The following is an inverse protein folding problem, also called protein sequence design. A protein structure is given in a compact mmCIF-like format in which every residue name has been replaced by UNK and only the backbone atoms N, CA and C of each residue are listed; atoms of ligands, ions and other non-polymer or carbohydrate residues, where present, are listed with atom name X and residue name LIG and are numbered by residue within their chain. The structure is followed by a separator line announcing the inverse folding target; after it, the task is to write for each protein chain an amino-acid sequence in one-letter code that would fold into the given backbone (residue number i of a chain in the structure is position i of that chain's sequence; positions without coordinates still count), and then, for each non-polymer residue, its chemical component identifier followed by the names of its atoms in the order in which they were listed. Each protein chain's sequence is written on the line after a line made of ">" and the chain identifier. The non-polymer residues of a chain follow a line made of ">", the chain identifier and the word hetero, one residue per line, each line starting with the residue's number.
data_IF_161461345298
#
_entry.id   IF_161461345298
#
_cell.length_a   1.000
_cell.length_b   1.000
_cell.length_c   1.000
_cell.angle_alpha   90.00
_cell.angle_beta   90.00
_cell.angle_gamma   90.00
#
_symmetry.space_group_name_H-M   'P 1'
#
loop_
_entity.id
_entity.type
_entity.pdbx_description
1 polymer ?
#
# COMPACT_ATOMS: atom_id res chain seq x y z
N UNK A 1 -72.26 11.26 43.02
CA UNK A 1 -71.26 11.89 41.31
C UNK A 1 -70.18 12.00 41.04
N UNK A 2 -69.41 10.66 40.91
CA UNK A 2 -68.24 10.95 39.60
C UNK A 2 -68.03 9.43 39.38
N UNK A 3 -68.42 9.55 37.81
CA UNK A 3 -67.94 7.50 37.52
C UNK A 3 -66.37 7.94 36.91
N UNK A 4 -65.46 6.97 37.13
CA UNK A 4 -64.69 6.54 36.68
C UNK A 4 -64.53 5.60 35.52
N UNK A 5 -64.26 6.23 34.23
CA UNK A 5 -64.30 5.22 33.60
C UNK A 5 -63.20 4.54 33.59
N UNK A 6 -62.40 3.43 32.82
CA UNK A 6 -61.62 2.92 32.87
C UNK A 6 -61.36 2.60 31.21
N UNK A 7 -60.55 3.49 30.72
CA UNK A 7 -60.34 2.85 29.63
C UNK A 7 -60.14 1.43 29.04
N UNK A 8 -60.88 0.97 27.87
CA UNK A 8 -60.52 -0.56 27.37
C UNK A 8 -59.40 -0.76 27.35
N UNK A 9 -58.56 -2.11 27.27
CA UNK A 9 -57.42 -2.42 26.99
C UNK A 9 -57.62 -3.00 25.23
N UNK A 10 -56.79 -2.32 24.31
CA UNK A 10 -57.16 -2.69 22.90
C UNK A 10 -56.33 -3.97 22.41
N UNK A 11 -56.85 -4.60 21.50
CA UNK A 11 -56.25 -6.07 21.41
C UNK A 11 -55.15 -6.03 20.85
N UNK A 12 -53.68 -7.06 21.25
CA UNK A 12 -52.47 -6.88 20.60
C UNK A 12 -52.45 -7.79 19.46
N UNK A 13 -52.04 -7.45 18.31
CA UNK A 13 -51.97 -7.99 16.74
C UNK A 13 -50.32 -9.17 17.42
N UNK A 14 -50.83 -10.65 17.11
CA UNK A 14 -49.95 -11.54 16.96
C UNK A 14 -48.73 -10.71 16.26
N UNK A 15 -47.42 -10.67 16.67
CA UNK A 15 -46.24 -9.98 16.22
C UNK A 15 -45.89 -10.97 15.10
N UNK A 16 -45.92 -10.90 13.70
CA UNK A 16 -44.89 -11.97 12.72
C UNK A 16 -43.91 -12.49 13.06
N UNK A 17 -43.64 -13.68 13.28
CA UNK A 17 -42.00 -14.24 13.92
C UNK A 17 -41.45 -13.23 12.74
N UNK A 18 -40.29 -12.73 13.21
CA UNK A 18 -39.05 -12.43 12.48
C UNK A 18 -38.38 -13.08 12.03
N UNK A 19 -37.97 -13.12 10.80
CA UNK A 19 -36.82 -14.41 10.18
C UNK A 19 -35.93 -14.17 11.01
N UNK A 20 -35.29 -15.18 11.68
CA UNK A 20 -34.10 -14.90 12.09
C UNK A 20 -33.14 -15.64 10.75
N UNK A 21 -32.61 -14.75 10.66
CA UNK A 21 -31.34 -14.98 9.57
C UNK A 21 -30.55 -16.24 9.75
N UNK A 22 -30.81 -17.42 8.88
CA UNK A 22 -30.57 -18.46 9.35
C UNK A 22 -28.66 -18.67 8.87
N UNK A 23 -27.92 -18.44 9.46
CA UNK A 23 -26.56 -18.22 9.46
C UNK A 23 -26.59 -19.54 8.18
N UNK A 24 -25.66 -19.24 7.23
CA UNK A 24 -25.91 -19.96 6.10
C UNK A 24 -25.13 -21.41 6.43
N UNK A 25 -25.33 -22.67 5.70
CA UNK A 25 -24.84 -23.84 5.73
C UNK A 25 -23.19 -23.57 6.01
N UNK A 26 -22.65 -24.39 6.29
CA UNK A 26 -21.08 -24.41 6.61
C UNK A 26 -20.36 -24.72 5.39
N UNK A 27 -21.15 -25.46 4.83
CA UNK A 27 -20.39 -26.18 3.66
C UNK A 27 -19.99 -25.24 2.02
N UNK A 28 -21.43 -24.35 2.21
CA UNK A 28 -21.32 -23.02 1.02
C UNK A 28 -20.08 -22.00 1.53
N UNK A 29 -20.20 -21.48 2.72
CA UNK A 29 -19.30 -20.75 3.38
C UNK A 29 -17.34 -21.55 2.96
N UNK A 30 -17.69 -22.75 2.95
CA UNK A 30 -16.25 -23.65 2.98
C UNK A 30 -15.60 -23.17 1.53
N UNK A 31 -16.71 -23.53 0.48
CA UNK A 31 -16.25 -22.97 -0.71
C UNK A 31 -16.22 -21.82 -1.18
N UNK A 32 -16.63 -21.06 -0.34
CA UNK A 32 -16.27 -19.24 -0.82
C UNK A 32 -15.39 -19.22 -0.22
N UNK A 33 -14.68 -19.52 0.75
CA UNK A 33 -13.36 -18.92 1.49
C UNK A 33 -12.47 -19.65 0.44
N UNK A 34 -12.52 -20.95 0.08
CA UNK A 34 -11.68 -21.17 -1.03
C UNK A 34 -11.00 -21.45 -2.03
N UNK A 35 -12.47 -20.28 -3.01
CA UNK A 35 -12.37 -19.95 -4.01
C UNK A 35 -11.68 -17.82 -4.13
N UNK A 36 -12.16 -17.19 -2.55
CA UNK A 36 -11.56 -16.17 -2.44
C UNK A 36 -9.96 -16.30 -2.15
N UNK A 37 -9.61 -17.55 -1.35
CA UNK A 37 -8.44 -18.09 -1.14
C UNK A 37 -7.30 -18.01 -2.38
N UNK A 38 -8.15 -18.76 -3.28
CA UNK A 38 -7.64 -19.04 -4.75
C UNK A 38 -7.53 -18.08 -5.81
N UNK A 39 -8.80 -16.81 -5.48
CA UNK A 39 -8.51 -15.59 -6.39
C UNK A 39 -7.25 -14.87 -5.50
N UNK A 40 -7.08 -14.29 -4.31
CA UNK A 40 -6.44 -13.68 -4.20
C UNK A 40 -4.46 -14.64 -4.17
N UNK A 41 -4.49 -15.78 -4.38
CA UNK A 41 -3.29 -16.18 -4.56
C UNK A 41 -2.93 -15.71 -6.25
N UNK A 42 -4.06 -15.81 -7.02
CA UNK A 42 -4.18 -15.41 -8.78
C UNK A 42 -3.59 -14.16 -8.91
N UNK A 43 -4.46 -13.18 -7.80
CA UNK A 43 -4.48 -11.66 -8.21
C UNK A 43 -3.16 -11.04 -7.31
N UNK A 44 -2.33 -12.01 -6.25
CA UNK A 44 -0.94 -12.06 -5.61
C UNK A 44 -0.17 -12.49 -7.31
N UNK A 45 -0.56 -13.03 -7.39
CA UNK A 45 0.81 -13.52 -8.95
C UNK A 45 0.42 -12.53 -10.18
N UNK A 46 -0.56 -12.70 -10.22
CA UNK A 46 -0.72 -11.31 -11.31
C UNK A 46 0.19 -9.90 -11.02
N UNK A 47 -0.40 -9.20 -9.77
CA UNK A 47 0.64 -7.82 -9.19
C UNK A 47 1.98 -8.23 -9.28
N UNK A 48 2.70 -9.56 -8.85
CA UNK A 48 3.86 -10.16 -8.99
C UNK A 48 4.51 -9.49 -10.31
N UNK A 49 3.48 -10.27 -11.43
CA UNK A 49 4.44 -10.61 -12.47
C UNK A 49 4.30 -8.97 -13.14
N UNK A 50 3.39 -8.04 -12.69
CA UNK A 50 3.18 -6.84 -13.25
C UNK A 50 4.47 -5.79 -12.86
N UNK A 51 5.40 -6.26 -11.32
CA UNK A 51 5.92 -5.58 -10.23
C UNK A 51 6.96 -5.52 -11.14
N UNK A 52 7.77 -4.23 -11.24
CA UNK A 52 8.67 -3.55 -12.30
C UNK A 52 10.05 -4.21 -11.22
N UNK A 53 10.85 -4.41 -11.09
CA UNK A 53 12.33 -4.09 -10.45
C UNK A 53 13.01 -3.01 -10.83
N UNK A 54 12.74 -2.28 -9.59
CA UNK A 54 13.38 -0.55 -9.54
C UNK A 54 14.57 0.15 -10.17
N UNK A 55 15.94 -1.18 -10.31
CA UNK A 55 17.19 -1.26 -10.75
C UNK A 55 17.19 -1.19 -12.37
N UNK A 56 16.00 -1.34 -12.84
CA UNK A 56 15.73 -1.67 -14.75
C UNK A 56 14.22 -0.51 -15.25
N UNK A 57 14.92 -0.01 -15.88
CA UNK A 57 13.53 0.85 -16.45
C UNK A 57 12.29 0.30 -16.75
N UNK A 58 11.81 1.54 -16.48
CA UNK A 58 9.92 0.84 -16.33
C UNK A 58 9.22 0.68 -17.90
N UNK A 59 8.98 -0.36 -17.80
CA UNK A 59 7.92 -0.39 -19.42
C UNK A 59 6.52 0.10 -19.47
N UNK A 60 6.27 0.64 -18.69
CA UNK A 60 4.49 0.96 -18.28
C UNK A 60 5.00 2.40 -18.20
N UNK A 61 3.91 3.15 -18.63
CA UNK A 61 4.36 4.84 -18.40
C UNK A 61 3.01 5.45 -17.57
N UNK A 62 2.99 5.52 -16.67
CA UNK A 62 2.35 6.56 -15.62
C UNK A 62 2.09 8.28 -15.57
N UNK A 63 1.43 8.28 -16.39
CA UNK A 63 1.60 10.29 -16.87
C UNK A 63 0.49 10.86 -15.54
N UNK A 64 0.75 11.66 -14.85
CA UNK A 64 0.41 12.96 -13.18
C UNK A 64 -0.76 13.20 -14.22
N UNK A 65 -2.12 13.55 -14.28
CA UNK A 65 -2.92 14.25 -14.68
C UNK A 65 -3.08 15.47 -14.34
N UNK A 66 -2.66 16.00 -13.23
CA UNK A 66 -3.02 16.92 -12.07
C UNK A 66 -1.35 16.98 -11.59
N UNK A 67 -1.41 18.65 -11.01
CA UNK A 67 -0.62 18.82 -9.82
C UNK A 67 -0.61 18.00 -8.51
N UNK A 68 0.66 17.22 -8.32
CA UNK A 68 0.53 16.00 -6.96
C UNK A 68 2.26 16.36 -6.74
N UNK A 69 1.82 15.26 -5.71
CA UNK A 69 3.40 15.29 -4.90
C UNK A 69 3.05 13.59 -5.01
N UNK A 70 4.37 13.25 -5.39
CA UNK A 70 4.76 11.70 -5.20
C UNK A 70 5.62 11.27 -3.86
N UNK A 71 4.91 10.61 -3.06
CA UNK A 71 6.65 9.85 -1.70
C UNK A 71 6.60 9.35 -2.57
N UNK A 72 8.75 9.65 -2.04
CA UNK A 72 9.71 8.86 -2.28
C UNK A 72 10.18 7.75 -0.76
N UNK A 73 9.71 6.95 0.02
CA UNK A 73 10.18 6.28 0.71
C UNK A 73 11.97 5.93 0.56
N UNK A 74 12.99 6.58 1.71
CA UNK A 74 13.78 6.68 1.86
C UNK A 74 14.49 5.31 1.84
N UNK A 75 13.94 4.13 2.57
CA UNK A 75 13.81 3.02 3.48
C UNK A 75 12.86 2.25 3.96
N UNK A 76 13.43 0.74 3.43
CA UNK A 76 12.25 -0.27 3.66
C UNK A 76 11.50 0.41 4.69
N UNK A 77 10.09 0.31 4.73
CA UNK A 77 9.38 1.11 5.55
C UNK A 77 9.22 1.93 5.90
N UNK A 78 9.83 2.83 5.19
CA UNK A 78 9.84 4.77 5.49
C UNK A 78 10.65 4.92 6.93
N UNK A 79 11.20 4.35 7.22
CA UNK A 79 11.92 4.58 8.99
C UNK A 79 12.67 5.29 8.49
N UNK A 80 12.96 6.13 7.99
CA UNK A 80 14.14 7.49 7.77
C UNK A 80 13.31 8.24 7.08
N UNK A 81 11.90 8.43 7.08
CA UNK A 81 11.48 9.28 6.28
C UNK A 81 11.20 9.22 4.79
N UNK A 82 10.38 9.92 4.40
CA UNK A 82 10.51 9.63 2.35
C UNK A 82 10.35 11.23 1.85
N UNK A 83 11.32 11.02 0.70
CA UNK A 83 11.39 12.29 0.07
C UNK A 83 10.00 12.61 -0.64
N UNK A 84 9.48 13.81 -0.48
CA UNK A 84 8.26 14.30 -0.92
C UNK A 84 8.71 15.06 -2.79
N UNK A 85 8.54 14.63 -4.21
CA UNK A 85 8.69 15.31 -4.96
C UNK A 85 7.38 16.24 -5.41
N UNK A 86 7.61 17.18 -5.68
CA UNK A 86 6.46 17.97 -6.78
C UNK A 86 6.13 17.60 -8.48
N UNK A 87 5.11 17.32 -8.73
CA UNK A 87 5.43 16.54 -10.18
C UNK A 87 4.13 17.36 -10.76
N UNK A 88 4.45 17.91 -11.79
CA UNK A 88 3.12 18.92 -12.81
C UNK A 88 2.37 17.82 -14.02
N UNK A 89 1.80 18.37 -14.30
CA UNK A 89 0.80 17.54 -15.36
C UNK A 89 1.64 16.92 -17.01
N UNK A 90 1.49 16.11 -17.14
CA UNK A 90 2.07 15.31 -17.94
C UNK A 90 3.23 14.19 -17.57
N UNK A 91 4.04 14.96 -16.15
CA UNK A 91 5.00 14.16 -15.96
C UNK A 91 4.93 12.61 -15.93
N UNK A 92 6.01 11.85 -15.99
CA UNK A 92 5.91 10.42 -16.03
C UNK A 92 6.49 10.01 -15.09
N UNK A 93 5.58 9.18 -13.82
CA UNK A 93 5.63 8.90 -12.29
C UNK A 93 7.18 8.18 -12.66
N UNK A 94 6.56 6.88 -13.49
CA UNK A 94 7.63 5.64 -13.69
C UNK A 94 8.45 6.13 -13.46
N UNK A 95 9.15 6.98 -14.65
CA UNK A 95 10.65 6.99 -14.98
C UNK A 95 11.32 8.61 -13.74
N UNK A 96 10.56 9.14 -13.01
CA UNK A 96 10.28 10.30 -12.00
C UNK A 96 11.13 8.97 -10.95
N UNK A 97 10.52 8.01 -10.46
CA UNK A 97 10.72 7.39 -9.75
C UNK A 97 11.98 6.26 -9.74
N UNK A 98 12.12 5.62 -10.86
CA UNK A 98 13.25 5.44 -11.10
C UNK A 98 14.56 6.03 -11.51
N UNK A 99 14.43 7.38 -12.12
CA UNK A 99 15.43 7.79 -11.73
C UNK A 99 16.13 8.43 -10.07
N UNK A 100 15.14 8.74 -9.65
CA UNK A 100 15.40 9.04 -7.99
C UNK A 100 15.69 7.82 -7.57
N UNK A 101 15.33 6.98 -7.77
CA UNK A 101 16.56 5.48 -6.91
C UNK A 101 17.16 4.81 -7.22
N UNK A 102 17.65 5.66 -8.56
CA UNK A 102 19.07 4.74 -9.65
C UNK A 102 19.81 6.17 -9.20
N UNK A 103 19.69 7.13 -8.55
CA UNK A 103 20.54 8.22 -8.49
C UNK A 103 21.78 7.65 -6.84
N UNK A 104 22.54 7.98 -7.71
CA UNK A 104 23.94 7.40 -6.71
C UNK A 104 23.67 8.65 -5.47
N UNK A 105 23.54 7.68 -4.00
CA UNK A 105 23.75 8.87 -3.05
C UNK A 105 25.21 9.89 -2.79
N UNK A 106 25.46 10.88 -3.20
CA UNK A 106 27.00 11.28 -3.24
C UNK A 106 26.95 11.47 -1.97
N UNK A 107 28.06 11.47 -1.65
CA UNK A 107 29.12 11.14 -0.49
C UNK A 107 28.95 12.55 0.47
N UNK A 108 28.84 13.63 -0.55
CA UNK A 108 29.02 14.86 0.20
C UNK A 108 27.47 15.55 0.73
N UNK A 109 25.82 14.62 -0.32
CA UNK A 109 25.00 14.73 0.30
C UNK A 109 25.12 13.87 1.76
N UNK A 110 25.66 12.72 2.19
CA UNK A 110 25.91 11.82 3.07
C UNK A 110 26.45 12.79 4.20
N UNK A 111 27.35 13.56 3.85
CA UNK A 111 28.35 14.43 4.70
C UNK A 111 27.40 15.77 5.34
N UNK A 112 26.61 16.26 4.40
CA UNK A 112 25.45 17.27 4.77
C UNK A 112 24.46 17.01 5.05
N UNK A 113 24.29 15.44 5.47
CA UNK A 113 23.30 14.91 5.70
C UNK A 113 23.60 14.78 7.38
N UNK A 114 24.86 14.18 7.60
CA UNK A 114 25.62 13.97 8.68
C UNK A 114 25.46 15.23 9.50
N UNK A 115 26.41 16.05 9.06
CA UNK A 115 26.59 17.24 9.96
C UNK A 115 24.88 18.39 10.10
N UNK A 116 23.79 17.88 9.18
CA UNK A 116 22.35 18.38 9.90
C UNK A 116 22.22 17.59 11.01
N UNK A 117 21.93 16.09 10.99
CA UNK A 117 21.59 15.40 12.32
C UNK A 117 22.41 15.37 13.06
N UNK A 118 23.84 15.74 13.14
CA UNK A 118 24.69 16.00 14.41
C UNK A 118 24.40 17.02 14.83
N UNK A 119 24.15 18.14 14.02
CA UNK A 119 23.87 19.39 14.65
C UNK A 119 22.54 19.57 15.74
N UNK A 120 21.63 18.32 15.28
CA UNK A 120 20.19 18.29 15.96
C UNK A 120 20.62 16.68 16.71
N UNK A 121 21.69 16.86 17.14
CA UNK A 121 22.09 15.37 18.05
C UNK A 121 21.17 14.13 17.78
N UNK A 122 21.19 14.01 16.47
CA UNK A 122 20.75 12.42 15.86
C UNK A 122 21.95 12.06 14.90
N UNK A 123 22.02 10.72 14.86
CA UNK A 123 23.17 9.69 14.28
C UNK A 123 22.89 9.94 12.61
N UNK A 124 23.54 10.28 11.55
CA UNK A 124 23.11 10.14 10.42
C UNK A 124 22.83 8.49 9.64
N UNK A 125 21.75 8.49 9.19
CA UNK A 125 21.09 6.99 9.59
C UNK A 125 21.39 5.78 9.01
N UNK A 126 22.10 6.60 7.50
CA UNK A 126 22.85 5.51 6.69
C UNK A 126 24.22 4.94 7.12
N UNK A 127 24.93 5.46 8.03
CA UNK A 127 25.67 4.25 8.65
C UNK A 127 25.45 3.29 9.91
N UNK A 128 23.76 3.14 9.81
CA UNK A 128 23.11 1.85 10.19
C UNK A 128 21.97 1.30 9.83
N UNK A 129 21.67 1.55 8.62
CA UNK A 129 21.11 0.91 7.57
C UNK A 129 21.38 0.34 6.88
N UNK A 130 21.02 -1.42 6.63
CA UNK A 130 21.62 -2.60 5.89
C UNK A 130 21.33 -1.72 4.36
N UNK A 131 22.59 -1.77 3.83
CA UNK A 131 23.00 -1.63 2.52
C UNK A 131 22.62 -3.12 1.73
N UNK A 132 21.21 -3.50 1.20
CA UNK A 132 21.30 -4.93 0.78
C UNK A 132 21.95 -5.81 -0.66
N UNK A 133 22.93 -4.45 -0.95
CA UNK A 133 23.38 -5.11 -2.48
C UNK A 133 24.63 -4.85 -2.70
N UNK A 134 25.84 -4.52 -1.56
CA UNK A 134 26.67 -4.65 -1.47
C UNK A 134 27.90 -3.79 -0.56
N UNK A 135 28.57 -4.08 0.32
CA UNK A 135 29.78 -3.75 0.73
C UNK A 135 30.91 -2.57 -0.10
N UNK A 136 31.51 -3.20 -1.46
CA UNK A 136 32.74 -2.68 -2.10
C UNK A 136 32.50 -1.57 -2.94
N UNK A 137 32.41 -0.50 -2.11
CA UNK A 137 32.67 1.19 -2.84
C UNK A 137 32.46 1.78 -3.98
N UNK A 138 31.22 0.84 -4.69
CA UNK A 138 30.69 0.95 -5.58
C UNK A 138 29.22 2.17 -4.69
N UNK A 139 29.62 3.88 -5.46
CA UNK A 139 28.31 4.50 -4.72
C UNK A 139 26.73 3.98 -4.66
N UNK A 140 26.82 3.76 -3.59
CA UNK A 140 25.26 3.03 -2.96
C UNK A 140 24.05 3.93 -4.44
N UNK A 141 23.66 3.33 -4.50
CA UNK A 141 22.25 3.75 -5.07
C UNK A 141 21.30 3.55 -4.01
N UNK A 142 20.35 4.75 -4.24
CA UNK A 142 18.63 5.03 -3.31
C UNK A 142 18.15 3.82 -2.71
N UNK A 143 17.72 3.08 -4.08
CA UNK A 143 17.00 1.58 -3.83
C UNK A 143 17.55 0.98 -2.94
N UNK A 144 18.80 0.63 -2.83
CA UNK A 144 19.70 -0.21 -2.00
C UNK A 144 19.47 -0.57 -0.27
N UNK A 145 18.73 0.92 0.05
CA UNK A 145 17.88 0.79 1.06
C UNK A 145 16.32 0.20 1.36
N UNK A 146 15.86 0.16 0.25
CA UNK A 146 14.18 -0.36 0.21
C UNK A 146 13.98 -1.86 0.41
N UNK A 147 15.05 -2.41 0.05
CA UNK A 147 15.07 -3.94 0.74
C UNK A 147 16.60 -4.81 -0.46
N UNK A 148 16.23 -6.16 -0.07
CA UNK A 148 16.87 -7.09 -1.22
C UNK A 148 16.68 -6.91 -2.51
N UNK A 149 15.64 -7.27 -3.04
CA UNK A 149 14.65 -6.45 -4.62
C UNK A 149 13.67 -5.98 -4.28
N UNK A 150 13.57 -5.02 -4.45
CA UNK A 150 12.77 -4.16 -4.31
C UNK A 150 11.97 -3.74 -5.56
N UNK A 151 10.42 -4.28 -6.02
CA UNK A 151 9.90 -3.80 -7.14
C UNK A 151 8.71 -2.90 -6.63
N UNK A 152 8.44 -2.30 -8.06
CA UNK A 152 7.20 -1.35 -7.95
C UNK A 152 5.96 -1.83 -8.24
N UNK A 153 5.50 -2.11 -7.75
CA UNK A 153 3.74 -2.96 -7.91
C UNK A 153 2.76 -2.34 -8.54
N UNK A 154 2.95 -0.48 -8.08
CA UNK A 154 1.94 0.33 -8.48
C UNK A 154 2.07 1.87 -7.46
N UNK A 155 0.91 2.76 -7.74
CA UNK A 155 0.53 3.49 -6.64
C UNK A 155 -0.79 3.45 -6.00
N UNK A 156 -0.69 3.95 -4.76
CA UNK A 156 -2.02 4.31 -4.29
C UNK A 156 -1.89 5.91 -4.09
N UNK A 157 -2.99 6.31 -4.67
CA UNK A 157 -3.36 7.67 -4.56
C UNK A 157 -4.54 8.41 -3.34
N UNK A 158 -3.70 9.25 -2.62
CA UNK A 158 -4.90 9.30 -1.01
C UNK A 158 -5.74 10.00 -1.58
N UNK A 159 -6.32 10.50 -0.65
CA UNK A 159 -7.61 11.66 -0.95
C UNK A 159 -7.43 12.87 -0.80
N UNK A 160 -5.74 13.19 -0.63
CA UNK A 160 -5.57 14.51 -1.28
C UNK A 160 -4.80 14.33 -2.77
N UNK A 161 -5.11 13.38 -3.33
CA UNK A 161 -4.43 13.13 -5.25
C UNK A 161 -2.88 13.25 -4.89
N UNK A 162 -2.34 12.18 -3.76
CA UNK A 162 -1.18 12.17 -3.12
C UNK A 162 -0.47 11.13 -4.02
N UNK A 163 0.34 10.28 -4.43
CA UNK A 163 1.16 9.46 -5.12
C UNK A 163 1.93 8.33 -4.06
N UNK A 164 1.40 7.69 -3.39
CA UNK A 164 2.23 6.63 -2.72
C UNK A 164 3.09 5.41 -2.76
N UNK A 165 3.68 5.28 -3.42
CA UNK A 165 4.59 3.76 -3.80
C UNK A 165 4.28 3.11 -3.41
N UNK A 166 3.73 1.64 -3.76
CA UNK A 166 3.24 0.17 -3.28
C UNK A 166 4.71 -0.57 -4.11
N UNK A 167 5.58 -0.92 -3.06
CA UNK A 167 6.49 -1.92 -3.28
C UNK A 167 5.93 -3.20 -3.16
N UNK A 168 6.94 -4.34 -3.32
CA UNK A 168 6.86 -5.60 -3.16
C UNK A 168 8.34 -5.95 -3.42
N UNK A 169 9.15 -6.59 -2.57
CA UNK A 169 10.07 -7.47 -2.31
C UNK A 169 10.10 -8.89 -2.65
N UNK A 170 10.43 -9.57 -3.76
CA UNK A 170 11.00 -10.77 -3.54
C UNK A 170 11.20 -11.42 -3.50
N UNK A 171 12.28 -10.91 -2.69
CA UNK A 171 13.12 -11.69 -1.58
C UNK A 171 12.80 -11.64 -0.37
N UNK A 172 11.93 -10.92 0.50
CA UNK A 172 11.38 -10.90 1.48
C UNK A 172 10.21 -11.15 1.28
N UNK A 173 9.69 -11.32 0.07
CA UNK A 173 7.90 -11.81 -0.11
C UNK A 173 7.16 -10.67 0.11
N UNK A 174 7.52 -9.94 0.72
CA UNK A 174 6.73 -8.32 1.68
C UNK A 174 6.47 -6.99 0.48
N UNK A 175 4.85 -7.57 0.92
CA UNK A 175 4.53 -6.02 0.06
C UNK A 175 4.28 -4.83 1.26
N UNK A 176 4.79 -3.67 0.99
CA UNK A 176 4.63 -2.36 1.43
C UNK A 176 4.27 -1.13 0.90
N UNK A 177 3.86 0.04 1.71
CA UNK A 177 4.05 1.29 1.11
C UNK A 177 3.96 2.32 2.28
N UNK A 178 4.90 2.77 2.23
CA UNK A 178 5.36 4.35 3.57
C UNK A 178 5.69 3.24 4.30
N UNK A 179 5.07 3.17 5.74
CA UNK A 179 5.48 2.70 7.12
C UNK A 179 4.56 1.49 7.18
N UNK A 180 3.89 1.02 6.48
CA UNK A 180 3.10 -0.23 6.78
C UNK A 180 3.39 -1.32 5.53
N UNK A 181 3.22 -2.67 6.26
CA UNK A 181 3.10 -3.97 5.25
C UNK A 181 1.47 -3.32 4.79
N UNK A 182 0.94 -3.77 3.68
CA UNK A 182 -0.24 -3.93 3.36
C UNK A 182 -0.43 -5.19 3.07
N UNK A 183 -1.72 -5.41 2.99
CA UNK A 183 -2.82 -6.62 2.09
C UNK A 183 -3.49 -6.29 1.41
N UNK A 184 -3.80 -6.94 0.69
CA UNK A 184 -5.00 -6.33 -0.24
C UNK A 184 -6.00 -7.82 0.04
N UNK A 185 -7.80 -7.34 -0.03
CA UNK A 185 -8.64 -8.24 -0.35
C UNK A 185 -9.47 -8.69 -1.04
N UNK A 186 -10.30 -9.30 -1.54
CA UNK A 186 -10.65 -9.36 -3.00
C UNK A 186 -12.24 -9.62 -2.52
N UNK A 187 -13.20 -9.08 -3.34
CA UNK A 187 -14.69 -8.98 -3.25
C UNK A 187 -15.42 -9.31 -4.49
N UNK A 188 -16.52 -10.00 -4.50
CA UNK A 188 -17.15 -10.63 -6.14
C UNK A 188 -17.51 -9.12 -6.32
N UNK A 189 -17.39 -8.97 -8.00
CA UNK A 189 -18.19 -7.96 -8.72
C UNK A 189 -19.58 -8.26 -8.74
N UNK A 190 -20.41 -7.65 -9.31
CA UNK A 190 -21.77 -8.04 -9.56
C UNK A 190 -22.10 -8.95 -10.49
N UNK A 191 -20.92 -9.56 -11.40
CA UNK A 191 -21.17 -10.24 -12.00
C UNK A 191 -20.29 -11.71 -11.96
N UNK A 192 -20.36 -11.74 -10.65
CA UNK A 192 -19.60 -13.00 -10.01
C UNK A 192 -18.15 -12.82 -9.91
N UNK A 193 -17.21 -11.92 -10.58
CA UNK A 193 -15.67 -12.34 -10.70
C UNK A 193 -15.45 -11.67 -9.57
N UNK A 194 -14.18 -12.58 -9.06
CA UNK A 194 -13.06 -12.06 -7.86
C UNK A 194 -12.70 -10.76 -8.44
N UNK A 195 -12.62 -9.35 -8.11
CA UNK A 195 -11.88 -8.22 -8.27
C UNK A 195 -10.81 -7.99 -7.23
N UNK A 196 -9.73 -7.04 -7.10
CA UNK A 196 -9.42 -6.25 -6.33
C UNK A 196 -10.41 -5.45 -5.06
N UNK A 197 -10.94 -5.95 -4.69
CA UNK A 197 -11.11 -5.02 -3.01
C UNK A 197 -10.14 -4.03 -2.73
N UNK A 198 -9.63 -3.10 -3.64
CA UNK A 198 -9.58 -1.60 -3.43
C UNK A 198 -9.82 -0.75 -2.58
N UNK A 199 -9.38 -0.47 -1.39
CA UNK A 199 -9.47 -0.32 0.10
C UNK A 199 -9.95 2.05 -1.28
#
# INVERSE_FOLDING_TARGET
>A
MAVTITPKAEPQDPSLPHPTLKAAPPALQAVDNEARQAALENISKDRRAQAWPIARWPLEKRVAHERTRVHLPRTYLARHGSDVRAVYPGTDIDQLVHRHYCERVAREEQDREKAMLEAEGKVLVMEGCPNYVGAEGILARRHEYLGPDPRVVGYFVDAAGEYHVKFYDTFLGDQWMDNRKWAFDVRQDEDGKWVDAAE
#
